data_IF_848607764079
#
_entry.id   IF_848607764079
#
_cell.length_a   1.000
_cell.length_b   1.000
_cell.length_c   1.000
_cell.angle_alpha   90.00
_cell.angle_beta   90.00
_cell.angle_gamma   90.00
#
_symmetry.space_group_name_H-M   'P 1'
#
loop_
_entity.id
_entity.type
_entity.pdbx_description
1 polymer ?
#
# COMPACT_ATOMS: atom_id res chain seq x y z
N UNK A 1 12.70 -2.55 13.06
CA UNK A 1 10.94 -3.33 14.05
C UNK A 1 10.07 -4.03 12.97
N UNK A 2 9.98 -4.98 12.58
CA UNK A 2 8.89 -5.77 12.08
C UNK A 2 7.19 -4.99 12.15
N UNK A 3 7.15 -4.71 12.89
CA UNK A 3 5.71 -4.41 13.56
C UNK A 3 6.06 -3.34 14.49
N UNK A 4 4.99 -2.29 15.13
CA UNK A 4 5.24 -1.02 15.96
C UNK A 4 5.30 -1.77 16.71
N UNK A 5 5.96 -1.76 17.90
CA UNK A 5 5.86 -2.33 19.55
C UNK A 5 4.87 -1.55 20.14
N UNK A 6 4.54 0.41 19.81
CA UNK A 6 3.45 0.98 20.26
C UNK A 6 2.84 1.84 19.16
N UNK A 7 2.08 2.54 19.30
CA UNK A 7 1.79 3.67 19.00
C UNK A 7 2.16 4.66 18.11
N UNK A 8 3.35 5.27 19.04
CA UNK A 8 4.33 6.33 19.07
C UNK A 8 5.10 6.06 17.73
N UNK A 9 5.80 4.38 18.00
CA UNK A 9 6.30 4.09 16.68
C UNK A 9 6.32 4.04 15.36
N UNK A 10 4.50 4.41 15.23
CA UNK A 10 4.09 4.40 13.91
C UNK A 10 3.77 5.38 14.14
N UNK A 11 3.76 6.47 14.55
CA UNK A 11 3.55 8.13 14.65
C UNK A 11 4.71 8.78 13.95
N UNK A 12 6.03 7.72 14.19
CA UNK A 12 7.27 8.48 14.41
C UNK A 12 7.41 8.14 12.78
N UNK A 13 7.32 6.41 12.39
CA UNK A 13 6.88 6.35 10.78
C UNK A 13 6.53 6.91 9.91
N UNK A 14 5.24 7.46 10.33
CA UNK A 14 4.53 8.35 9.38
C UNK A 14 5.20 9.77 9.24
N UNK A 15 5.76 10.05 10.77
CA UNK A 15 6.53 11.45 10.26
C UNK A 15 7.54 11.47 9.82
N UNK A 16 8.35 10.29 9.24
CA UNK A 16 9.54 9.65 8.64
C UNK A 16 9.86 10.08 6.83
N UNK A 17 8.67 9.35 6.73
CA UNK A 17 8.50 9.44 5.44
C UNK A 17 7.37 10.70 4.94
N UNK A 18 6.56 10.90 5.66
CA UNK A 18 6.13 12.65 5.11
C UNK A 18 7.29 13.18 5.24
N UNK A 19 8.07 13.45 5.94
CA UNK A 19 9.32 14.27 6.16
C UNK A 19 10.40 14.17 5.28
N UNK A 20 10.43 12.83 4.52
CA UNK A 20 11.05 12.17 3.44
C UNK A 20 10.70 13.10 2.05
N UNK A 21 9.32 13.05 1.92
CA UNK A 21 8.35 13.82 0.57
C UNK A 21 8.78 14.96 1.11
N UNK A 22 8.71 15.67 2.21
CA UNK A 22 8.82 16.86 2.33
C UNK A 22 10.19 17.68 1.85
N UNK A 23 11.25 16.58 2.32
CA UNK A 23 12.48 17.25 1.97
C UNK A 23 12.84 17.64 0.59
N UNK A 24 12.04 16.47 -0.29
CA UNK A 24 12.50 16.41 -1.79
C UNK A 24 11.55 17.05 -2.50
N UNK A 25 10.72 17.61 -1.59
CA UNK A 25 9.51 18.25 -2.41
C UNK A 25 9.69 19.38 -3.60
N UNK A 26 10.99 19.72 -3.79
CA UNK A 26 11.70 21.47 -4.47
C UNK A 26 12.56 20.18 -5.78
N UNK A 27 12.52 18.51 -5.09
CA UNK A 27 13.67 18.18 -6.77
C UNK A 27 12.56 17.95 -7.77
N UNK A 28 13.05 18.38 -8.79
CA UNK A 28 12.49 18.13 -9.91
C UNK A 28 12.27 16.62 -10.51
N UNK A 29 11.09 16.23 -10.21
CA UNK A 29 10.79 15.02 -10.54
C UNK A 29 11.03 14.19 -11.57
N UNK A 30 10.96 14.54 -12.87
CA UNK A 30 11.13 14.39 -13.99
C UNK A 30 12.40 13.70 -14.34
N UNK A 31 13.63 14.05 -13.37
CA UNK A 31 15.00 13.90 -13.90
C UNK A 31 15.17 12.19 -12.69
N UNK A 32 14.19 11.85 -11.75
CA UNK A 32 14.05 10.88 -11.67
C UNK A 32 14.33 9.56 -12.68
N UNK A 33 15.32 8.71 -12.56
CA UNK A 33 14.53 7.17 -13.56
C UNK A 33 13.54 6.11 -12.90
N UNK A 34 12.72 5.93 -13.48
CA UNK A 34 11.81 4.48 -13.23
C UNK A 34 12.36 3.44 -12.67
N UNK A 35 13.21 3.28 -11.99
CA UNK A 35 13.87 1.82 -11.63
C UNK A 35 13.10 0.52 -11.94
N UNK A 36 12.10 0.38 -11.76
CA UNK A 36 10.92 -0.45 -11.70
C UNK A 36 10.00 -0.31 -12.52
N UNK A 37 9.67 -0.24 -13.64
CA UNK A 37 8.69 0.36 -14.86
C UNK A 37 7.19 -0.17 -14.34
N UNK A 38 6.50 0.33 -14.07
CA UNK A 38 5.36 0.14 -13.57
C UNK A 38 4.88 -0.38 -12.25
N UNK A 39 6.03 0.07 -11.34
CA UNK A 39 5.84 -0.52 -10.04
C UNK A 39 4.69 -0.30 -9.21
N UNK A 40 3.91 0.52 -9.23
CA UNK A 40 2.15 1.02 -8.79
C UNK A 40 1.46 1.42 -9.56
N UNK A 41 1.67 0.54 -11.02
CA UNK A 41 0.61 1.08 -11.86
C UNK A 41 -0.44 -0.56 -11.68
N UNK A 42 -1.39 -0.04 -10.69
CA UNK A 42 -2.14 -0.76 -10.61
C UNK A 42 -3.33 -1.50 -11.89
N UNK A 43 -3.47 -0.28 -13.18
CA UNK A 43 -4.08 -1.26 -14.24
C UNK A 43 -3.09 -2.06 -15.16
N UNK A 44 -1.46 -1.67 -14.87
CA UNK A 44 -0.86 -1.92 -15.51
C UNK A 44 -0.36 -4.06 -14.84
N UNK A 45 -1.03 -4.30 -13.05
CA UNK A 45 -1.14 -5.12 -12.96
C UNK A 45 -2.20 -6.18 -13.20
N UNK A 46 -3.26 -5.88 -12.96
CA UNK A 46 -4.14 -6.10 -13.86
C UNK A 46 -4.32 -6.34 -15.25
N UNK A 47 -3.49 -5.98 -16.25
CA UNK A 47 -3.05 -6.48 -17.28
C UNK A 47 -2.82 -8.11 -16.97
N UNK A 48 -1.21 -7.96 -16.55
CA UNK A 48 -0.90 -9.13 -15.95
C UNK A 48 -1.44 -10.37 -15.60
N UNK A 49 -2.56 -10.50 -14.79
CA UNK A 49 -3.79 -10.68 -13.89
C UNK A 49 -4.35 -11.38 -15.02
N UNK A 50 -4.90 -10.83 -15.75
CA UNK A 50 -5.85 -11.47 -17.28
C UNK A 50 -5.02 -11.95 -17.90
N UNK A 51 -3.83 -11.88 -18.16
CA UNK A 51 -2.70 -12.96 -19.07
C UNK A 51 -2.53 -13.91 -18.19
N UNK A 52 -2.17 -13.53 -16.73
CA UNK A 52 -2.28 -15.18 -16.35
C UNK A 52 -3.87 -15.97 -16.19
N UNK A 53 -4.04 -15.98 -15.76
CA UNK A 53 -5.96 -16.03 -15.91
C UNK A 53 -6.44 -16.63 -17.17
N UNK A 54 -6.18 -15.94 -18.09
CA UNK A 54 -5.95 -16.89 -19.79
C UNK A 54 -5.61 -18.09 -19.92
N UNK A 55 -4.16 -17.66 -19.45
CA UNK A 55 -3.24 -19.24 -19.43
C UNK A 55 -3.28 -20.02 -18.47
N UNK A 56 -4.16 -19.60 -17.09
CA UNK A 56 -4.12 -20.72 -16.07
C UNK A 56 -2.69 -22.03 -15.81
N UNK A 57 -1.64 -21.58 -15.73
CA UNK A 57 -0.88 -22.80 -16.25
C UNK A 57 -0.51 -23.69 -15.27
N UNK A 58 -1.31 -23.81 -14.14
CA UNK A 58 -0.96 -24.81 -13.27
C UNK A 58 -3.01 -25.29 -13.10
N UNK A 59 -4.31 -24.91 -13.78
CA UNK A 59 -5.29 -24.63 -13.60
C UNK A 59 -5.70 -24.84 -12.28
N UNK A 60 -5.29 -23.50 -11.42
CA UNK A 60 -5.57 -23.03 -10.30
C UNK A 60 -7.00 -21.96 -10.12
N UNK A 61 -7.09 -21.59 -10.95
CA UNK A 61 -8.42 -20.56 -11.22
C UNK A 61 -9.26 -21.12 -11.08
N UNK A 62 -10.25 -22.35 -10.88
CA UNK A 62 -10.92 -23.34 -10.55
C UNK A 62 -11.36 -23.16 -9.05
N UNK A 63 -10.01 -22.95 -8.03
CA UNK A 63 -9.68 -22.92 -7.34
C UNK A 63 -10.15 -21.61 -6.14
N UNK A 64 -10.37 -21.01 -6.61
CA UNK A 64 -10.25 -19.48 -6.09
C UNK A 64 -10.69 -18.25 -7.10
N UNK A 65 -12.09 -18.96 -7.66
CA UNK A 65 -13.02 -17.75 -8.14
C UNK A 65 -13.55 -17.15 -7.28
N UNK A 66 -13.67 -17.00 -6.08
CA UNK A 66 -14.33 -15.69 -5.22
C UNK A 66 -13.13 -14.87 -4.96
N UNK A 67 -11.78 -14.79 -4.74
CA UNK A 67 -10.84 -14.22 -5.45
C UNK A 67 -10.71 -13.35 -6.77
N UNK A 68 -11.11 -14.24 -7.32
CA UNK A 68 -10.91 -13.69 -8.80
C UNK A 68 -11.79 -12.76 -8.75
N UNK A 69 -13.55 -13.17 -8.66
CA UNK A 69 -14.25 -12.39 -8.41
C UNK A 69 -14.21 -11.03 -7.93
N UNK A 70 -13.66 -10.99 -6.47
CA UNK A 70 -12.85 -10.05 -5.82
C UNK A 70 -12.30 -8.95 -6.53
N UNK A 71 -11.40 -9.36 -7.24
CA UNK A 71 -10.34 -8.53 -8.11
C UNK A 71 -11.30 -7.64 -8.94
N UNK A 72 -12.14 -8.81 -10.11
CA UNK A 72 -12.77 -8.49 -11.43
C UNK A 72 -13.63 -6.96 -11.04
N UNK A 73 -14.41 -7.21 -9.79
CA UNK A 73 -15.54 -6.52 -9.38
C UNK A 73 -14.81 -5.04 -8.87
N UNK A 74 -13.66 -4.89 -8.63
CA UNK A 74 -12.79 -3.68 -8.17
C UNK A 74 -12.04 -2.96 -9.37
N UNK A 75 -11.77 -3.51 -10.24
CA UNK A 75 -10.73 -2.99 -11.68
C UNK A 75 -11.26 -1.77 -11.43
N UNK A 76 -12.24 -1.37 -12.37
CA UNK A 76 -12.12 0.27 -12.58
C UNK A 76 -12.27 0.97 -11.33
N UNK A 77 -12.71 1.10 -9.84
CA UNK A 77 -12.22 1.81 -9.12
C UNK A 77 -10.53 1.61 -8.78
N UNK A 78 -9.88 0.70 -9.07
CA UNK A 78 -8.35 0.47 -9.14
C UNK A 78 -7.31 0.76 -9.89
N UNK A 79 -7.94 1.65 -10.76
CA UNK A 79 -7.73 2.24 -12.12
C UNK A 79 -7.57 3.95 -11.45
N UNK A 80 -8.42 4.27 -10.52
CA UNK A 80 -8.61 5.88 -10.28
C UNK A 80 -7.11 6.50 -10.03
N UNK A 81 -6.31 6.12 -9.18
CA UNK A 81 -5.57 6.61 -8.55
C UNK A 81 -4.46 6.57 -9.94
N UNK A 82 -4.46 5.81 -10.96
CA UNK A 82 -3.41 5.87 -12.39
C UNK A 82 -3.89 6.67 -13.29
N UNK A 83 -5.50 7.36 -13.10
CA UNK A 83 -6.03 7.71 -14.28
C UNK A 83 -6.12 9.47 -13.66
N UNK A 84 -5.90 9.56 -12.66
CA UNK A 84 -5.78 10.89 -11.48
C UNK A 84 -4.40 11.13 -11.68
N UNK A 85 -3.58 10.80 -11.75
CA UNK A 85 -1.93 10.79 -12.07
C UNK A 85 -2.28 11.04 -13.93
N UNK A 86 -2.55 10.28 -14.77
CA UNK A 86 -2.63 10.69 -16.06
C UNK A 86 -2.89 12.21 -16.32
N UNK A 87 -4.39 12.25 -15.58
CA UNK A 87 -4.86 13.79 -15.74
C UNK A 87 -3.88 14.79 -15.33
N UNK A 88 -3.24 14.93 -14.06
CA UNK A 88 -2.13 15.43 -13.87
C UNK A 88 -2.95 15.94 -12.45
N UNK A 89 -4.54 15.76 -12.31
CA UNK A 89 -5.15 15.51 -10.75
C UNK A 89 -3.93 15.38 -9.70
N UNK A 90 -3.66 14.71 -9.59
CA UNK A 90 -2.49 14.16 -8.90
C UNK A 90 -1.30 14.07 -9.41
N UNK A 91 -0.33 14.66 -8.74
CA UNK A 91 1.02 15.11 -9.16
C UNK A 91 2.23 14.05 -8.70
N UNK A 92 3.23 14.31 -9.75
CA UNK A 92 4.22 13.36 -9.43
C UNK A 92 5.00 13.81 -8.38
N UNK A 93 5.45 12.64 -7.37
CA UNK A 93 6.41 13.31 -6.59
C UNK A 93 7.68 12.38 -6.13
N UNK A 94 8.85 12.75 -5.66
CA UNK A 94 9.90 11.70 -4.93
C UNK A 94 9.18 11.18 -4.28
N UNK A 95 8.82 9.30 -4.53
CA UNK A 95 8.17 8.52 -3.54
C UNK A 95 9.68 7.13 -3.31
N UNK A 96 9.12 6.71 -2.02
CA UNK A 96 9.94 5.66 -1.55
C UNK A 96 9.84 4.71 -1.73
N UNK A 97 8.55 4.00 -2.21
CA UNK A 97 7.63 2.68 -2.74
C UNK A 97 7.99 1.61 -1.65
N UNK A 98 8.31 1.77 -0.83
CA UNK A 98 8.69 0.13 0.09
C UNK A 98 8.56 1.05 1.44
N UNK A 99 7.28 1.45 2.18
CA UNK A 99 7.23 2.02 3.27
C UNK A 99 7.19 1.73 4.82
N UNK A 100 7.36 0.44 4.59
CA UNK A 100 7.58 -0.70 5.83
C UNK A 100 7.67 0.37 7.30
N UNK A 101 7.47 -0.10 7.77
CA UNK A 101 8.49 0.64 9.50
C UNK A 101 9.71 0.10 9.41
N UNK A 102 10.36 -1.14 8.57
CA UNK A 102 11.38 -1.35 9.27
C UNK A 102 12.61 -0.76 8.25
N UNK A 103 11.93 -0.19 7.72
CA UNK A 103 13.16 1.15 6.28
C UNK A 103 13.16 2.30 7.06
N UNK A 104 12.33 2.36 8.62
CA UNK A 104 12.66 4.01 9.23
C UNK A 104 13.59 3.11 10.51
N UNK A 105 14.73 3.69 10.54
CA UNK A 105 15.61 4.15 11.57
C UNK A 105 15.18 4.61 12.62
N UNK A 106 14.85 4.25 14.16
CA UNK A 106 14.53 5.03 15.52
C UNK A 106 15.80 4.78 16.39
N UNK A 107 15.72 6.02 16.82
CA UNK A 107 16.54 6.49 17.89
C UNK A 107 16.06 5.14 19.28
N UNK A 108 17.47 4.53 19.84
CA UNK A 108 16.76 3.58 20.94
C UNK A 108 16.21 3.97 22.01
N UNK A 109 16.49 5.20 22.47
CA UNK A 109 16.21 5.66 23.78
C UNK A 109 15.08 6.57 23.79
N UNK A 110 15.32 7.48 22.62
CA UNK A 110 13.68 8.65 22.18
C UNK A 110 13.05 8.13 21.67
N UNK A 111 12.72 7.06 20.64
CA UNK A 111 12.16 6.36 20.00
C UNK A 111 11.66 7.28 19.01
N UNK A 112 12.16 8.26 18.65
CA UNK A 112 12.19 9.35 17.76
C UNK A 112 12.86 8.59 16.31
N UNK A 113 12.41 8.99 14.99
CA UNK A 113 12.49 8.63 13.68
C UNK A 113 14.34 9.60 13.53
N UNK A 114 15.13 8.84 13.21
CA UNK A 114 16.46 9.54 12.49
C UNK A 114 16.54 9.57 11.35
N UNK A 115 16.20 8.46 10.10
CA UNK A 115 16.61 8.57 8.74
C UNK A 115 15.22 7.47 8.40
N UNK A 116 15.22 7.60 6.92
CA UNK A 116 14.83 6.66 6.30
C UNK A 116 15.84 5.76 5.46
N UNK A 117 15.88 4.29 5.10
CA UNK A 117 16.60 3.38 4.56
C UNK A 117 15.96 2.78 3.74
N UNK A 118 16.72 2.08 3.12
CA UNK A 118 16.53 1.37 1.94
C UNK A 118 15.92 2.00 0.38
N UNK A 119 16.91 2.84 0.30
CA UNK A 119 16.15 3.58 -1.17
C UNK A 119 16.34 3.00 -2.69
N UNK A 120 16.09 1.43 -2.60
CA UNK A 120 16.70 1.38 -4.25
C UNK A 120 15.38 1.47 -5.07
N UNK A 121 13.91 1.71 -4.34
CA UNK A 121 13.04 1.83 -4.83
C UNK A 121 12.19 3.34 -4.95
N UNK A 122 13.14 4.44 -4.83
CA UNK A 122 12.87 5.53 -5.14
C UNK A 122 12.94 5.79 -6.96
N UNK A 123 11.71 6.41 -6.88
CA UNK A 123 10.94 6.67 -8.13
C UNK A 123 9.97 7.78 -8.27
N UNK A 124 9.79 7.95 -9.49
CA UNK A 124 8.47 9.21 -9.41
C UNK A 124 7.44 8.00 -9.56
N UNK A 125 6.30 8.88 -8.37
CA UNK A 125 4.78 8.29 -8.14
C UNK A 125 4.17 8.97 -7.10
N UNK A 126 3.21 8.51 -6.51
CA UNK A 126 1.94 9.25 -6.07
C UNK A 126 2.22 9.52 -4.47
N UNK A 127 2.86 10.12 -3.75
CA UNK A 127 2.83 10.21 -2.52
C UNK A 127 1.71 9.31 -1.48
N UNK A 128 0.22 8.85 -2.26
CA UNK A 128 -0.96 8.37 -2.28
C UNK A 128 0.00 7.10 -1.86
N UNK A 129 0.77 6.08 -2.79
CA UNK A 129 1.46 5.09 -2.78
C UNK A 129 2.28 4.65 -1.26
N UNK A 130 3.31 5.99 -1.22
CA UNK A 130 3.91 5.73 0.27
C UNK A 130 2.88 5.70 1.38
N UNK A 131 2.10 6.60 1.64
CA UNK A 131 1.63 6.56 2.43
C UNK A 131 0.44 5.20 2.48
N UNK A 132 0.06 4.49 1.42
CA UNK A 132 -1.03 3.43 1.03
C UNK A 132 -0.47 2.28 1.53
N UNK A 133 1.03 2.03 1.42
CA UNK A 133 1.63 0.83 1.89
C UNK A 133 2.10 0.92 3.30
N UNK A 134 2.56 1.94 3.86
CA UNK A 134 2.50 2.24 5.01
C UNK A 134 1.04 1.49 5.52
N UNK A 135 -0.11 2.14 5.02
CA UNK A 135 -1.41 1.51 6.32
C UNK A 135 -1.74 0.13 6.20
N UNK A 136 -1.20 -0.31 4.54
CA UNK A 136 -1.60 -1.58 4.43
C UNK A 136 -0.67 -2.46 5.49
N UNK A 137 0.74 -2.40 5.46
CA UNK A 137 1.45 -2.88 6.27
C UNK A 137 1.31 -2.35 8.16
N UNK A 138 1.04 -1.08 8.11
CA UNK A 138 1.04 -1.21 9.83
C UNK A 138 0.09 -1.05 10.65
N UNK A 139 -1.25 -0.50 9.57
CA UNK A 139 -2.73 -0.85 10.71
C UNK A 139 -3.74 -2.17 10.43
N UNK A 140 -2.48 -2.83 9.76
CA UNK A 140 -3.71 -4.44 10.35
C UNK A 140 -3.18 -4.72 11.29
N UNK A 141 -4.59 -5.57 11.97
CA UNK A 141 -4.26 -6.11 13.08
C UNK A 141 -3.86 -7.58 13.27
N UNK A 142 -3.46 -7.84 12.56
CA UNK A 142 -2.99 -9.30 11.94
C UNK A 142 -1.65 -9.18 10.76
N UNK A 143 -0.50 -10.65 10.89
CA UNK A 143 0.25 -11.05 9.86
C UNK A 143 -0.40 -11.21 8.71
N UNK A 144 0.59 -10.43 7.52
CA UNK A 144 -0.08 -10.29 6.42
C UNK A 144 -0.15 -12.11 5.80
N UNK A 145 0.15 -12.68 6.41
CA UNK A 145 -0.25 -14.71 6.07
C UNK A 145 -1.18 -14.71 7.13
N UNK A 146 -1.84 -14.60 7.78
CA UNK A 146 -2.86 -15.06 8.75
C UNK A 146 -3.65 -15.69 8.38
N UNK A 147 -4.22 -17.12 8.35
CA UNK A 147 -4.86 -18.13 7.82
C UNK A 147 -6.46 -17.99 8.86
N UNK A 148 -6.60 -17.09 9.41
CA UNK A 148 -7.54 -16.98 10.05
C UNK A 148 -8.06 -16.14 9.91
N UNK A 149 -9.06 -15.31 8.92
CA UNK A 149 -9.76 -13.90 8.77
C UNK A 149 -10.23 -13.30 9.70
N UNK A 150 -10.82 -13.95 10.78
CA UNK A 150 -11.84 -13.29 11.42
C UNK A 150 -10.36 -12.19 12.75
N UNK A 151 -9.16 -12.89 12.73
CA UNK A 151 -7.97 -11.44 13.47
C UNK A 151 -7.99 -10.47 12.29
N UNK A 152 -8.69 -10.42 11.37
CA UNK A 152 -7.51 -9.02 9.77
C UNK A 152 -8.59 -8.30 10.05
N UNK A 153 -8.18 -7.44 10.32
CA UNK A 153 -9.07 -6.20 10.33
C UNK A 153 -8.12 -4.71 10.31
N UNK A 154 -8.51 -3.46 9.38
CA UNK A 154 -8.04 -2.36 9.73
C UNK A 154 -8.61 -1.18 10.96
N UNK A 155 -7.06 -1.10 11.73
CA UNK A 155 -7.49 -0.44 12.83
C UNK A 155 -7.80 0.68 12.66
N UNK A 156 -8.87 1.66 13.00
CA UNK A 156 -9.03 3.01 12.84
C UNK A 156 -7.90 4.10 13.19
N UNK A 157 -7.80 3.30 14.65
CA UNK A 157 -6.80 4.06 15.70
C UNK A 157 -5.27 4.46 15.13
N UNK A 158 -4.89 3.05 14.54
CA UNK A 158 -3.90 3.15 14.03
C UNK A 158 -3.55 4.11 12.65
N UNK A 159 -4.54 4.21 11.82
CA UNK A 159 -4.80 5.07 10.40
C UNK A 159 -5.11 5.91 10.85
N UNK A 160 -5.83 6.50 11.96
CA UNK A 160 -5.71 8.23 12.65
C UNK A 160 -4.36 9.06 13.09
N UNK A 161 -3.67 7.52 13.34
CA UNK A 161 -2.11 8.01 13.92
C UNK A 161 -1.62 8.36 13.05
N UNK A 162 -1.22 7.76 12.05
CA UNK A 162 -0.59 7.36 10.72
C UNK A 162 -1.05 8.35 10.10
N UNK A 163 -1.84 8.99 9.86
CA UNK A 163 -2.59 10.01 9.05
C UNK A 163 -2.10 11.22 9.69
N UNK A 164 -2.26 11.25 10.81
CA UNK A 164 -1.75 12.42 11.57
C UNK A 164 -0.25 12.85 11.41
N UNK A 165 0.42 11.67 11.52
CA UNK A 165 1.80 11.98 11.29
C UNK A 165 2.22 12.29 9.88
N UNK A 166 1.45 11.57 8.74
CA UNK A 166 1.76 11.92 7.86
C UNK A 166 1.62 13.31 7.38
N UNK A 167 0.22 13.65 7.13
CA UNK A 167 0.40 15.14 7.31
C UNK A 167 0.57 16.02 7.85
N UNK A 168 1.15 15.99 8.79
CA UNK A 168 1.46 16.89 9.99
C UNK A 168 3.46 17.12 9.01
N UNK A 169 3.65 15.90 8.70
CA UNK A 169 5.07 16.17 8.50
C UNK A 169 5.16 16.12 6.84
N UNK A 170 4.29 16.02 5.85
CA UNK A 170 4.09 16.78 4.01
C UNK A 170 3.24 17.72 4.21
N UNK A 171 3.09 18.92 4.69
CA UNK A 171 2.19 20.37 4.75
C UNK A 171 1.38 20.47 3.68
N UNK A 172 2.65 20.11 2.45
CA UNK A 172 2.10 20.62 0.74
C UNK A 172 1.78 19.80 0.19
N UNK A 173 0.64 18.87 0.37
CA UNK A 173 -0.22 18.27 0.31
C UNK A 173 -1.17 18.74 -0.39
N UNK A 174 -1.26 18.56 -1.83
CA UNK A 174 -2.65 19.33 -2.56
C UNK A 174 -3.84 18.98 -1.97
N UNK A 175 -5.12 19.77 -2.05
CA UNK A 175 -6.60 19.36 -1.71
C UNK A 175 -6.62 17.54 -1.92
N UNK A 176 -6.62 17.39 -3.51
CA UNK A 176 -7.22 16.30 -3.99
C UNK A 176 -5.99 15.25 -3.64
N UNK A 177 -4.52 15.35 -3.19
CA UNK A 177 -3.91 14.21 -2.31
C UNK A 177 -4.77 14.03 -1.36
N UNK A 178 -4.35 14.99 -0.39
CA UNK A 178 -5.08 14.40 1.05
C UNK A 178 -7.00 13.45 1.13
N UNK A 179 -7.73 14.34 -0.13
CA UNK A 179 -9.00 13.56 -0.15
C UNK A 179 -9.14 12.42 -0.79
N UNK A 180 -7.67 12.02 -1.74
CA UNK A 180 -7.52 10.57 -2.00
C UNK A 180 -6.53 9.77 -1.18
N UNK A 181 -6.06 10.08 0.26
CA UNK A 181 -5.37 9.05 1.03
C UNK A 181 -6.05 7.96 1.72
N UNK A 182 -7.32 7.83 1.60
CA UNK A 182 -7.92 6.90 1.97
C UNK A 182 -8.15 5.59 0.73
N UNK A 183 -8.04 6.19 -0.31
CA UNK A 183 -7.88 5.61 -1.53
C UNK A 183 -6.63 5.00 -2.06
N UNK A 184 -5.85 5.66 -1.35
CA UNK A 184 -4.16 5.27 -1.38
C UNK A 184 -4.01 3.90 -0.55
N UNK A 185 -4.63 4.33 0.48
CA UNK A 185 -4.36 2.83 1.33
C UNK A 185 -5.32 1.42 1.17
N UNK A 186 -6.62 1.68 0.33
CA UNK A 186 -7.38 0.82 -0.34
C UNK A 186 -6.56 0.04 -1.54
N UNK A 187 -6.30 1.08 -2.87
CA UNK A 187 -5.16 0.92 -3.57
C UNK A 187 -3.95 0.09 -3.64
N UNK A 188 -3.25 0.76 -2.74
CA UNK A 188 -2.25 -0.37 -2.28
C UNK A 188 -2.34 -1.78 -1.48
N UNK A 189 -2.71 -1.63 -0.54
CA UNK A 189 -3.93 -3.09 -0.16
C UNK A 189 -4.31 -3.95 -1.08
N UNK A 190 -5.29 -3.37 -1.77
CA UNK A 190 -5.96 -4.07 -3.36
C UNK A 190 -4.69 -4.42 -3.84
N UNK A 191 -4.13 -4.29 -4.43
CA UNK A 191 -2.64 -3.93 -5.62
C UNK A 191 -1.95 -5.80 -4.98
N UNK A 192 -1.27 -5.53 -3.82
CA UNK A 192 -0.66 -6.10 -2.98
C UNK A 192 -1.49 -7.19 -2.68
N UNK A 193 -2.41 -7.89 -2.50
CA UNK A 193 -3.08 -8.54 -2.29
C UNK A 193 -3.55 -9.84 -4.23
N UNK A 194 -3.87 -8.69 -4.93
CA UNK A 194 -4.14 -9.14 -6.61
C UNK A 194 -2.43 -9.84 -7.12
N UNK A 195 -0.94 -9.03 -6.31
CA UNK A 195 0.02 -9.27 -7.00
C UNK A 195 0.06 -10.86 -6.48
N UNK A 196 -0.17 -10.82 -5.09
CA UNK A 196 -0.03 -12.57 -4.56
C UNK A 196 -1.03 -13.32 -4.86
N UNK A 197 -1.85 -13.00 -4.96
CA UNK A 197 -2.68 -14.04 -6.39
C UNK A 197 -2.33 -14.21 -8.14
N UNK A 198 -1.70 -13.09 -8.29
CA UNK A 198 -1.45 -13.72 -9.33
C UNK A 198 0.01 -14.29 -9.72
N UNK A 199 0.58 -14.12 -8.73
CA UNK A 199 2.13 -14.97 -8.50
C UNK A 199 1.60 -16.39 -8.08
N UNK A 200 0.37 -16.58 -7.30
CA UNK A 200 -0.22 -18.01 -6.71
C UNK A 200 -0.69 -18.55 -8.35
N UNK A 201 -1.26 -18.33 -8.88
CA UNK A 201 -1.95 -18.76 -10.27
C UNK A 201 -0.42 -18.84 -11.24
N UNK A 202 0.32 -18.02 -11.34
CA UNK A 202 1.09 -18.39 -11.77
C UNK A 202 2.58 -19.10 -12.27
N UNK A 203 2.24 -19.75 -10.46
CA UNK A 203 2.95 -21.22 -9.92
C UNK A 203 3.88 -20.39 -8.71
N UNK A 204 4.08 -19.41 -7.73
CA UNK A 204 4.52 -18.92 -7.14
C UNK A 204 6.40 -18.68 -7.10
N UNK A 205 6.07 -17.82 -8.73
CA UNK A 205 7.72 -17.77 -8.97
C UNK A 205 8.49 -16.40 -8.32
N UNK A 206 7.21 -15.46 -8.15
CA UNK A 206 7.58 -14.12 -7.96
C UNK A 206 8.25 -13.79 -6.27
N UNK A 207 7.17 -13.91 -5.89
CA UNK A 207 6.87 -13.83 -3.95
C UNK A 207 8.39 -15.41 -3.05
N UNK A 208 9.11 -14.61 -2.70
CA UNK A 208 9.24 -16.24 -1.51
C UNK A 208 8.11 -16.61 -0.94
N UNK A 209 7.96 -18.14 -1.28
CA UNK A 209 6.98 -19.43 -0.33
C UNK A 209 7.63 -19.82 0.81
N UNK A 210 6.73 -20.10 2.00
CA UNK A 210 7.88 -20.61 2.97
C UNK A 210 6.93 -22.13 2.96
N UNK A 211 5.94 -22.62 2.35
CA UNK A 211 4.68 -23.20 2.68
C UNK A 211 3.64 -23.34 1.00
N UNK A 212 2.94 -24.34 0.62
CA UNK A 212 2.48 -24.20 0.16
C UNK A 212 0.61 -23.60 0.26
N UNK A 213 0.09 -22.91 -0.94
CA UNK A 213 -0.77 -21.87 -0.71
C UNK A 213 -0.18 -20.47 -0.04
N UNK A 214 1.15 -20.42 0.51
CA UNK A 214 1.24 -19.18 0.85
C UNK A 214 1.15 -17.38 0.34
N UNK A 215 1.09 -17.72 -0.85
CA UNK A 215 0.31 -16.23 -1.45
C UNK A 215 -1.02 -16.27 -1.13
N UNK A 216 -1.57 -17.33 -1.48
CA UNK A 216 -3.14 -17.53 -1.48
C UNK A 216 -3.40 -16.71 0.36
N UNK A 217 -2.92 -17.32 1.23
CA UNK A 217 -3.50 -16.81 2.34
C UNK A 217 -2.53 -15.68 2.43
N UNK A 218 -1.66 -15.15 1.75
CA UNK A 218 -1.68 -13.35 1.88
C UNK A 218 -2.40 -12.43 0.95
N UNK A 219 -3.06 -13.37 -0.10
CA UNK A 219 -3.94 -12.72 -1.03
C UNK A 219 -5.11 -12.35 0.21
N UNK A 220 -5.63 -13.18 0.54
CA UNK A 220 -6.77 -13.59 1.11
C UNK A 220 -6.88 -12.46 2.61
N UNK A 221 -5.58 -12.22 2.76
CA UNK A 221 -5.27 -11.69 4.30
C UNK A 221 -5.44 -9.99 3.83
N UNK A 222 -4.87 -9.93 2.55
CA UNK A 222 -5.02 -8.28 1.48
C UNK A 222 -6.51 -7.61 1.45
N UNK A 223 -7.18 -8.90 0.67
CA UNK A 223 -8.45 -8.89 0.00
C UNK A 223 -9.43 -8.42 1.82
N UNK A 224 -9.11 -8.98 2.92
CA UNK A 224 -10.41 -8.88 3.72
C UNK A 224 -9.84 -7.38 4.60
N UNK A 225 -8.51 -7.06 4.50
CA UNK A 225 -8.25 -5.65 4.80
C UNK A 225 -9.19 -4.86 3.93
N UNK A 226 -9.19 -5.24 2.82
CA UNK A 226 -9.82 -4.18 1.71
C UNK A 226 -11.45 -3.69 2.07
N UNK A 227 -11.99 -5.34 2.05
CA UNK A 227 -13.34 -5.31 2.47
C UNK A 227 -13.45 -4.72 4.16
N UNK A 228 -12.54 -4.64 4.70
CA UNK A 228 -12.63 -4.18 6.08
C UNK A 228 -12.74 -2.40 5.95
N UNK A 229 -11.67 -2.06 4.83
CA UNK A 229 -11.51 -0.45 4.72
C UNK A 229 -13.05 0.23 3.90
N UNK A 230 -13.40 -0.85 3.22
CA UNK A 230 -14.49 -0.40 2.44
C UNK A 230 -16.15 -0.24 3.39
N UNK A 231 -15.77 -1.27 4.53
CA UNK A 231 -17.13 -1.16 5.86
C UNK A 231 -16.69 0.27 6.66
N UNK A 232 -15.68 0.67 6.77
CA UNK A 232 -15.03 1.76 7.73
C UNK A 232 -15.17 2.98 6.31
N UNK A 233 -15.31 2.93 5.65
CA UNK A 233 -15.13 4.00 4.20
C UNK A 233 -15.25 5.49 4.83
N UNK A 234 -16.68 4.98 5.49
CA UNK A 234 -17.03 7.21 5.31
C UNK A 234 -15.98 7.41 6.83
N UNK A 235 -15.62 6.32 7.75
CA UNK A 235 -14.84 6.81 9.22
C UNK A 235 -13.44 7.23 8.71
N UNK A 236 -13.05 6.68 7.54
CA UNK A 236 -11.33 6.96 6.81
C UNK A 236 -11.75 8.22 6.30
N UNK A 237 -12.59 8.38 5.22
CA UNK A 237 -12.88 10.32 4.87
C UNK A 237 -12.85 10.99 6.21
N UNK A 238 -13.30 10.63 7.14
CA UNK A 238 -13.81 11.78 8.28
C UNK A 238 -12.23 12.28 8.45
N UNK A 239 -11.65 11.05 9.41
CA UNK A 239 -10.48 11.01 10.04
C UNK A 239 -9.72 12.16 8.81
N UNK A 240 -9.63 11.98 7.84
CA UNK A 240 -8.21 12.76 7.05
C UNK A 240 -9.12 14.13 6.85
N UNK A 241 -10.19 14.08 6.91
CA UNK A 241 -11.08 15.83 6.38
C UNK A 241 -10.87 16.92 8.15
N UNK A 242 -10.62 16.02 9.01
CA UNK A 242 -10.57 15.95 10.32
C UNK A 242 -8.92 17.06 10.66
N UNK A 243 -8.10 16.69 9.67
CA UNK A 243 -6.58 17.08 10.01
C UNK A 243 -6.07 17.97 8.91
#
# INVERSE_FOLDING_TARGET
LQLPENNDDFYESAVAFGSFGQALSDFPVEKLVEVIPDFHNTPSRFKKFHEVLEKDPLGRAALVQEEIKFCLDREEEMGTLQRLRNEKVLPDRVTHNDTKLNNVLLDKNTRKNLCVIDLDTVMPGLCLYDYGDSIRFGASTALEDEKDLSKVSMSLDLFKIYTKGFVSALPNLTKEEREYLPLGAKTMTFECGMRFLTDYLDGDHYFAVHREGHNLDRARTQFKLVADMESKWEEMKKVVMEL
#
